data_IF_274771868499
#
_entry.id   IF_274771868499
#
_cell.length_a   1.000
_cell.length_b   1.000
_cell.length_c   1.000
_cell.angle_alpha   90.00
_cell.angle_beta   90.00
_cell.angle_gamma   90.00
#
_symmetry.space_group_name_H-M   'P 1'
#
loop_
_entity.id
_entity.type
_entity.pdbx_description
1 polymer ?
#
# COMPACT_ATOMS: atom_id res chain seq x y z
N UNK A 1 13.83 -12.18 21.52
CA UNK A 1 12.63 -11.25 21.89
C UNK A 1 12.89 -10.35 20.59
N UNK A 2 11.81 -10.34 20.01
CA UNK A 2 11.97 -8.96 19.13
C UNK A 2 12.02 -7.79 19.48
N UNK A 3 12.98 -6.93 18.93
CA UNK A 3 12.84 -5.50 19.94
C UNK A 3 11.56 -4.94 19.76
N UNK A 4 10.96 -4.27 20.51
CA UNK A 4 9.64 -2.90 20.55
C UNK A 4 10.28 -2.13 19.79
N UNK A 5 9.99 -2.08 18.40
CA UNK A 5 9.83 -0.71 17.45
C UNK A 5 9.24 0.55 17.62
N UNK A 6 9.99 1.87 17.89
CA UNK A 6 9.35 2.96 18.04
C UNK A 6 8.34 2.98 16.94
N UNK A 7 6.88 3.96 17.47
CA UNK A 7 5.86 4.34 17.01
C UNK A 7 6.73 5.32 16.13
N UNK A 8 6.69 5.83 14.47
CA UNK A 8 7.01 6.76 13.68
C UNK A 8 5.64 7.23 12.86
N UNK A 9 5.10 8.64 12.72
CA UNK A 9 4.51 8.72 11.77
C UNK A 9 4.86 9.94 10.76
N UNK A 10 4.56 9.47 9.23
CA UNK A 10 5.28 9.32 8.03
C UNK A 10 3.92 10.28 7.00
N UNK A 11 4.64 11.24 6.26
CA UNK A 11 3.84 12.15 5.41
C UNK A 11 4.42 11.86 3.90
N UNK A 12 4.05 11.38 2.88
CA UNK A 12 4.42 11.90 1.65
C UNK A 12 3.86 13.03 0.93
N UNK A 13 4.58 13.55 0.74
CA UNK A 13 4.46 14.77 -0.37
C UNK A 13 4.74 14.71 -1.75
N UNK A 14 4.61 15.52 -2.95
CA UNK A 14 4.73 15.38 -3.88
C UNK A 14 3.65 16.11 -5.06
N UNK A 15 3.96 16.04 -6.20
CA UNK A 15 2.90 16.74 -7.29
C UNK A 15 2.29 15.40 -7.33
N UNK A 16 0.76 16.10 -8.08
CA UNK A 16 -0.47 15.03 -8.30
C UNK A 16 -0.05 13.87 -9.41
N UNK A 17 0.39 14.02 -9.94
CA UNK A 17 1.15 12.80 -11.09
C UNK A 17 2.69 12.02 -10.40
N UNK A 18 3.20 12.17 -9.36
CA UNK A 18 4.19 11.84 -8.90
C UNK A 18 3.97 9.97 -8.25
N UNK A 19 3.16 9.33 -8.60
CA UNK A 19 2.75 7.82 -8.16
C UNK A 19 3.08 8.05 -6.82
N UNK A 20 2.34 9.04 -5.59
CA UNK A 20 2.51 9.19 -4.12
C UNK A 20 1.58 7.87 -3.81
N UNK A 21 0.73 7.77 -4.38
CA UNK A 21 -0.32 6.78 -3.83
C UNK A 21 0.49 5.43 -3.89
N UNK A 22 0.59 5.09 -5.56
CA UNK A 22 1.19 3.47 -5.68
C UNK A 22 1.85 3.19 -5.31
N UNK A 23 3.30 4.18 -4.66
CA UNK A 23 4.67 4.27 -3.90
C UNK A 23 4.05 3.75 -2.65
N UNK A 24 3.49 4.57 -1.90
CA UNK A 24 2.80 4.58 -0.20
C UNK A 24 1.87 2.95 -0.55
N UNK A 25 1.14 2.54 -1.37
CA UNK A 25 0.79 1.33 -1.42
C UNK A 25 1.34 -0.09 -1.22
N UNK A 26 2.37 0.17 -2.37
CA UNK A 26 3.26 -0.30 -2.43
C UNK A 26 4.35 -0.99 -0.77
N UNK A 27 5.02 -0.21 -0.61
CA UNK A 27 5.30 -0.05 0.81
C UNK A 27 4.65 -0.74 1.79
N UNK A 28 2.91 -0.57 1.71
CA UNK A 28 2.06 -0.60 2.90
C UNK A 28 2.27 -2.54 2.58
N UNK A 29 2.06 -2.81 1.30
CA UNK A 29 1.70 -4.05 0.82
C UNK A 29 3.34 -5.26 1.11
N UNK A 30 4.23 -4.69 0.58
CA UNK A 30 5.63 -5.26 0.89
C UNK A 30 6.01 -5.30 2.63
N UNK A 31 5.76 -4.44 3.57
CA UNK A 31 5.58 -4.37 4.93
C UNK A 31 4.78 -5.68 5.53
N UNK A 32 4.08 -5.80 5.30
CA UNK A 32 2.78 -6.65 5.63
C UNK A 32 1.75 -6.26 6.26
N UNK A 33 1.81 -4.98 6.07
CA UNK A 33 0.78 -4.21 6.82
C UNK A 33 -0.54 -4.12 6.28
N UNK A 34 -1.01 -5.08 5.42
CA UNK A 34 -2.32 -5.34 4.87
C UNK A 34 -2.03 -6.71 4.59
N UNK A 35 -3.15 -7.70 5.00
CA UNK A 35 -3.55 -8.91 5.33
C UNK A 35 -4.00 -9.41 3.35
N UNK A 36 -2.85 -10.74 3.31
CA UNK A 36 -2.81 -10.86 1.67
C UNK A 36 -4.75 -10.96 0.77
N UNK A 37 -5.46 -11.43 1.88
CA UNK A 37 -7.03 -12.00 1.22
C UNK A 37 -7.42 -10.36 0.79
N UNK A 38 -7.04 -9.44 1.67
CA UNK A 38 -7.60 -8.26 0.93
C UNK A 38 -7.31 -7.12 -0.03
N UNK A 39 -5.83 -8.15 -0.09
CA UNK A 39 -4.94 -7.55 -1.49
C UNK A 39 -5.31 -8.32 -2.66
N UNK A 40 -5.77 -9.77 -2.44
CA UNK A 40 -6.27 -10.37 -3.68
C UNK A 40 -7.65 -9.87 -4.17
N UNK A 41 -8.80 -9.68 -3.15
CA UNK A 41 -9.75 -8.94 -3.53
C UNK A 41 -9.85 -7.51 -4.07
N UNK A 42 -9.03 -6.74 -3.61
CA UNK A 42 -8.58 -5.52 -4.37
C UNK A 42 -8.13 -5.48 -5.47
N UNK A 43 -7.14 -6.56 -6.19
CA UNK A 43 -6.75 -6.90 -7.26
C UNK A 43 -7.85 -7.38 -8.23
N UNK A 44 -8.77 -8.27 -7.69
CA UNK A 44 -9.95 -8.54 -8.72
C UNK A 44 -10.87 -7.91 -9.07
N UNK A 45 -11.15 -6.69 -7.75
CA UNK A 45 -12.29 -5.86 -7.89
C UNK A 45 -11.52 -4.28 -9.29
N UNK A 46 -10.45 -4.20 -8.76
CA UNK A 46 -9.47 -3.43 -10.05
C UNK A 46 -9.64 -3.98 -11.00
N UNK A 47 -9.43 -5.58 -11.45
CA UNK A 47 -9.45 -5.83 -12.41
C UNK A 47 -10.94 -6.01 -13.17
N UNK A 48 -12.25 -5.95 -12.59
CA UNK A 48 -13.66 -6.17 -12.54
C UNK A 48 -13.76 -4.60 -13.05
N UNK A 49 -12.97 -3.87 -12.16
CA UNK A 49 -13.47 -2.20 -13.18
C UNK A 49 -12.32 -2.00 -14.22
N UNK A 50 -11.79 -2.40 -15.11
CA UNK A 50 -10.98 -2.27 -16.07
C UNK A 50 -9.73 -1.10 -15.37
N UNK A 51 -9.75 -1.31 -14.09
CA UNK A 51 -8.34 -0.44 -13.62
C UNK A 51 -6.99 -1.13 -12.82
N UNK A 52 -7.03 -2.48 -13.51
CA UNK A 52 -5.77 -3.39 -13.30
C UNK A 52 -4.93 -2.95 -13.56
N UNK A 53 -4.46 -1.78 -12.98
CA UNK A 53 -2.85 -1.19 -13.60
C UNK A 53 -1.98 -1.89 -14.52
#
# INVERSE_FOLDING_TARGET
MGNEKGHVNLVVIGHVDSGKSTTTGHLIYKCGGIDKRTIEKFEKEAADMGKGS
#
